data_IF_026194605363
#
_entry.id   IF_026194605363
#
_cell.length_a   1.000
_cell.length_b   1.000
_cell.length_c   1.000
_cell.angle_alpha   90.00
_cell.angle_beta   90.00
_cell.angle_gamma   90.00
#
_symmetry.space_group_name_H-M   'P 1'
#
loop_
_entity.id
_entity.type
_entity.pdbx_description
1 polymer ?
#
# COMPACT_ATOMS: atom_id res chain seq x y z
N UNK A 1 15.92 5.65 23.40
CA UNK A 1 16.87 5.04 23.45
C UNK A 1 16.85 3.95 22.78
N UNK A 2 16.35 2.50 22.99
CA UNK A 2 16.36 1.77 22.35
C UNK A 2 15.92 1.74 20.67
N UNK A 3 15.26 2.73 19.94
CA UNK A 3 14.94 2.35 18.73
C UNK A 3 15.87 3.28 18.21
N UNK A 4 16.71 4.12 18.69
CA UNK A 4 18.08 4.91 18.03
C UNK A 4 19.11 3.84 17.58
N UNK A 5 19.20 3.19 19.00
CA UNK A 5 20.58 1.38 18.65
C UNK A 5 20.37 0.89 17.18
N UNK A 6 18.68 0.31 17.12
CA UNK A 6 18.42 -0.65 16.24
C UNK A 6 19.27 -0.13 14.76
N UNK A 7 18.14 1.12 14.65
CA UNK A 7 18.78 1.96 13.38
C UNK A 7 20.33 1.93 13.20
N UNK A 8 20.95 2.70 14.25
CA UNK A 8 22.50 2.48 13.82
C UNK A 8 22.95 1.00 14.05
N UNK A 9 22.69 0.28 14.52
CA UNK A 9 23.04 -1.42 14.40
C UNK A 9 22.49 -1.79 12.33
N UNK A 10 21.50 -1.41 12.12
CA UNK A 10 20.82 -1.91 10.76
C UNK A 10 21.67 -1.33 9.69
N UNK A 11 22.41 0.31 10.00
CA UNK A 11 22.82 0.76 8.70
C UNK A 11 24.95 0.42 8.57
N UNK A 12 24.82 -0.31 10.22
CA UNK A 12 26.09 -0.54 10.12
C UNK A 12 26.23 -2.20 9.85
N UNK A 13 25.64 -3.10 9.71
CA UNK A 13 25.35 -3.99 9.02
C UNK A 13 25.42 -3.92 7.48
N UNK A 14 24.49 -2.42 6.60
CA UNK A 14 24.52 -2.17 5.55
C UNK A 14 25.95 -2.15 4.63
N UNK A 15 27.00 -1.69 5.66
CA UNK A 15 27.78 -0.76 5.11
C UNK A 15 29.26 -2.09 5.02
N UNK A 16 29.12 -3.51 5.97
CA UNK A 16 29.83 -4.09 5.97
C UNK A 16 29.73 -5.13 4.83
N UNK A 17 28.57 -5.34 4.33
CA UNK A 17 27.92 -6.05 3.05
C UNK A 17 28.56 -5.53 1.79
N UNK A 18 28.86 -4.11 1.96
CA UNK A 18 29.42 -4.00 0.40
C UNK A 18 31.43 -3.94 0.30
N UNK A 19 31.67 -4.23 1.20
CA UNK A 19 33.36 -4.38 1.30
C UNK A 19 33.91 -5.81 1.10
N UNK A 20 33.31 -6.84 0.31
CA UNK A 20 33.97 -8.13 0.11
C UNK A 20 34.03 -8.43 -1.33
N UNK A 21 34.65 -7.86 -2.11
CA UNK A 21 35.21 -8.04 -3.38
C UNK A 21 36.26 -9.10 -3.29
N UNK A 22 35.94 -10.35 -2.79
CA UNK A 22 37.25 -11.69 -3.28
C UNK A 22 37.56 -11.49 -4.72
N UNK A 23 38.54 -11.40 -4.90
CA UNK A 23 39.44 -11.08 -6.28
C UNK A 23 39.77 -13.00 -6.40
N UNK A 24 39.06 -13.43 -7.05
CA UNK A 24 39.41 -15.31 -7.22
C UNK A 24 39.55 -15.42 -8.64
N UNK A 25 40.16 -15.84 -8.83
CA UNK A 25 40.82 -15.91 -10.06
C UNK A 25 41.94 -17.27 -10.78
N UNK A 26 40.10 -17.70 -10.97
CA UNK A 26 40.06 -18.83 -12.12
C UNK A 26 38.77 -18.71 -12.84
N UNK A 27 39.00 -18.80 -14.16
CA UNK A 27 38.44 -18.20 -15.27
C UNK A 27 37.27 -19.39 -15.52
N UNK A 28 36.21 -19.66 -14.71
CA UNK A 28 34.97 -20.27 -14.54
C UNK A 28 34.05 -19.36 -14.70
N UNK A 29 33.32 -19.35 -15.97
CA UNK A 29 32.41 -18.07 -16.15
C UNK A 29 31.16 -18.23 -15.52
N UNK A 30 31.23 -17.28 -14.18
CA UNK A 30 30.14 -17.29 -13.05
C UNK A 30 29.07 -17.10 -13.53
N UNK A 31 28.36 -18.12 -13.81
CA UNK A 31 26.96 -18.76 -13.97
C UNK A 31 25.73 -17.68 -13.07
N UNK A 32 26.15 -16.64 -12.89
CA UNK A 32 25.31 -15.64 -12.06
C UNK A 32 23.77 -16.04 -12.32
N UNK A 33 23.47 -16.17 -11.46
CA UNK A 33 21.48 -16.30 -10.99
C UNK A 33 21.02 -14.86 -11.11
N UNK A 34 20.41 -14.98 -12.37
CA UNK A 34 19.76 -13.21 -13.08
C UNK A 34 18.28 -12.86 -12.63
N UNK A 35 17.38 -14.23 -12.19
CA UNK A 35 16.15 -13.84 -11.53
C UNK A 35 16.19 -13.83 -10.14
N UNK A 36 15.28 -13.32 -9.44
CA UNK A 36 15.01 -13.46 -8.40
C UNK A 36 13.25 -13.60 -7.89
N UNK A 37 12.73 -14.39 -7.18
CA UNK A 37 11.64 -14.18 -6.73
C UNK A 37 11.56 -13.60 -5.34
N UNK A 38 10.66 -12.27 -5.24
CA UNK A 38 10.31 -11.71 -3.42
C UNK A 38 9.32 -11.87 -3.59
N UNK A 39 9.03 -11.81 -1.98
CA UNK A 39 7.72 -11.61 -0.98
C UNK A 39 8.33 -10.22 -0.31
N UNK A 40 7.45 -9.26 -0.49
CA UNK A 40 6.60 -8.07 0.47
C UNK A 40 6.23 -8.02 1.63
N UNK A 41 7.03 -8.46 2.68
CA UNK A 41 6.50 -8.77 4.04
C UNK A 41 5.75 -7.11 4.21
N UNK A 42 6.49 -5.74 4.24
CA UNK A 42 5.80 -4.70 4.44
C UNK A 42 4.19 -4.33 3.72
N UNK A 43 4.11 -5.44 2.86
CA UNK A 43 2.56 -4.81 2.20
C UNK A 43 1.70 -5.70 2.76
N UNK A 44 2.35 -6.71 3.80
CA UNK A 44 0.72 -7.05 4.55
C UNK A 44 0.33 -6.22 5.75
N UNK A 45 1.03 -4.95 5.84
CA UNK A 45 0.50 -3.90 6.51
C UNK A 45 -1.19 -3.26 5.94
N UNK A 46 -0.57 -3.28 4.55
CA UNK A 46 -1.99 -2.99 3.66
C UNK A 46 -2.95 -4.10 3.15
N UNK A 47 -2.70 -5.07 4.03
CA UNK A 47 -3.93 -6.00 3.44
C UNK A 47 -3.57 -6.47 2.56
N UNK A 48 -2.05 -6.65 1.64
CA UNK A 48 -1.93 -7.15 0.21
C UNK A 48 -0.68 -8.00 0.70
N UNK A 49 -0.76 -9.35 0.03
CA UNK A 49 -0.20 -10.39 -0.50
C UNK A 49 0.91 -9.96 -1.56
N UNK A 50 2.01 -9.92 -1.44
CA UNK A 50 2.77 -9.19 -2.78
C UNK A 50 3.50 -10.21 -2.76
N UNK A 51 4.72 -9.99 -4.14
CA UNK A 51 5.14 -11.27 -4.93
C UNK A 51 5.65 -10.23 -5.93
N UNK A 52 7.08 -10.19 -6.20
CA UNK A 52 7.70 -9.75 -7.49
C UNK A 52 8.65 -10.78 -7.98
N UNK A 53 9.03 -10.54 -9.70
CA UNK A 53 9.88 -11.14 -9.84
C UNK A 53 10.46 -10.16 -10.89
N UNK A 54 12.20 -10.54 -10.19
CA UNK A 54 12.73 -9.88 -11.16
C UNK A 54 13.93 -10.45 -11.61
N UNK A 55 14.05 -10.13 -13.64
CA UNK A 55 15.29 -10.67 -14.19
C UNK A 55 16.08 -9.66 -14.59
N UNK A 56 17.31 -9.64 -14.38
CA UNK A 56 18.59 -9.08 -14.77
C UNK A 56 19.13 -9.45 -16.12
N UNK A 57 18.89 -8.55 -17.12
CA UNK A 57 19.43 -8.52 -18.26
C UNK A 57 20.67 -7.98 -18.87
N UNK A 58 21.05 -6.98 -17.94
CA UNK A 58 22.36 -6.70 -18.45
C UNK A 58 23.05 -6.62 -16.36
N UNK A 59 24.48 -6.06 -16.92
CA UNK A 59 25.66 -6.10 -15.61
C UNK A 59 24.73 -5.05 -14.78
N UNK A 60 24.08 -3.83 -15.80
CA UNK A 60 23.60 -2.97 -14.37
C UNK A 60 21.99 -2.92 -14.28
N UNK A 61 21.28 -3.95 -14.92
CA UNK A 61 20.26 -3.62 -15.44
C UNK A 61 19.34 -4.72 -15.42
N UNK A 62 18.22 -4.46 -14.75
CA UNK A 62 17.07 -5.50 -14.05
C UNK A 62 15.37 -4.62 -14.96
N UNK A 63 14.84 -5.46 -14.99
CA UNK A 63 13.41 -5.48 -15.08
C UNK A 63 12.58 -6.53 -13.98
N UNK A 64 11.57 -5.55 -13.58
CA UNK A 64 10.72 -6.13 -12.28
C UNK A 64 9.14 -6.14 -12.74
N UNK A 65 8.82 -7.31 -12.28
CA UNK A 65 7.00 -7.02 -12.43
C UNK A 65 6.40 -8.00 -10.92
N UNK A 66 5.53 -6.98 -10.25
CA UNK A 66 5.13 -7.37 -9.21
C UNK A 66 3.62 -7.17 -9.36
N UNK A 67 3.12 -8.16 -8.16
CA UNK A 67 1.45 -8.46 -7.97
C UNK A 67 1.33 -8.33 -6.30
N UNK A 68 0.11 -8.04 -5.98
CA UNK A 68 -0.22 -7.38 -4.41
C UNK A 68 -1.74 -8.47 -5.01
N UNK A 69 -1.79 -9.14 -4.05
CA UNK A 69 -3.37 -10.23 -3.99
C UNK A 69 -4.18 -9.66 -2.57
N UNK A 70 -5.13 -9.27 -2.76
CA UNK A 70 -5.84 -8.46 -1.34
C UNK A 70 -6.36 -9.64 -0.42
N UNK A 71 -5.68 -9.57 0.67
CA UNK A 71 -5.84 -10.49 2.19
C UNK A 71 -7.90 -10.12 2.70
N UNK A 72 -8.42 -11.25 2.75
CA UNK A 72 -9.84 -11.01 3.39
C UNK A 72 -10.06 -10.76 4.70
N UNK A 73 -8.24 -10.91 5.73
CA UNK A 73 -8.43 -10.53 7.25
C UNK A 73 -7.55 -9.60 7.43
N UNK A 74 -7.83 -8.56 8.17
CA UNK A 74 -6.94 -7.67 8.65
C UNK A 74 -5.59 -8.03 9.68
N UNK A 75 -4.09 -8.03 9.17
CA UNK A 75 -3.43 -8.94 10.02
C UNK A 75 -3.15 -7.23 11.08
N UNK A 76 -3.77 -6.45 11.03
CA UNK A 76 -3.71 -5.37 12.24
C UNK A 76 -5.03 -5.56 12.98
N UNK A 77 -5.73 -6.30 13.14
CA UNK A 77 -7.12 -6.88 13.68
C UNK A 77 -6.40 -7.53 14.41
N UNK A 78 -5.51 -8.69 14.35
CA UNK A 78 -4.68 -10.14 14.95
C UNK A 78 -4.24 -8.98 16.23
N UNK A 79 -3.81 -8.06 16.29
CA UNK A 79 -2.50 -7.19 16.83
C UNK A 79 -3.55 -6.80 18.16
N UNK A 80 -4.61 -5.80 18.00
CA UNK A 80 -5.38 -5.09 19.14
C UNK A 80 -6.81 -5.78 19.47
N UNK A 81 -6.38 -7.22 20.23
CA UNK A 81 -7.47 -7.50 20.66
C UNK A 81 -7.91 -7.40 21.88
N UNK A 82 -7.48 -6.37 22.44
CA UNK A 82 -7.46 -5.87 23.91
C UNK A 82 -8.30 -4.53 24.08
N UNK A 83 -9.23 -4.06 23.09
CA UNK A 83 -9.96 -3.28 23.94
C UNK A 83 -10.98 -2.90 23.42
N UNK A 84 -12.35 -3.04 24.34
CA UNK A 84 -14.20 -2.50 24.64
C UNK A 84 -15.15 -2.80 23.66
N UNK A 85 -15.80 -2.69 24.57
CA UNK A 85 -17.53 -3.18 24.13
C UNK A 85 -18.02 -2.88 23.00
N UNK A 86 -17.78 -2.36 21.79
CA UNK A 86 -18.11 -1.36 20.88
C UNK A 86 -17.72 -2.38 20.04
N UNK A 87 -18.44 -3.76 19.21
CA UNK A 87 -18.96 -4.46 18.49
C UNK A 87 -18.65 -3.60 16.88
N UNK A 88 -17.76 -3.01 16.55
CA UNK A 88 -17.33 -2.59 15.13
C UNK A 88 -17.13 -4.15 14.40
N UNK A 89 -18.39 -4.45 14.37
CA UNK A 89 -18.50 -5.95 13.07
C UNK A 89 -17.86 -5.44 11.66
N UNK A 90 -16.62 -6.31 11.26
CA UNK A 90 -16.84 -6.27 10.11
C UNK A 90 -15.53 -5.40 9.24
N UNK A 91 -15.13 -4.89 9.93
CA UNK A 91 -13.94 -3.56 9.09
C UNK A 91 -12.81 -4.07 8.35
N UNK A 92 -13.15 -4.63 6.73
CA UNK A 92 -12.24 -4.97 6.01
C UNK A 92 -11.46 -4.13 4.94
N UNK A 93 -10.45 -3.81 4.95
CA UNK A 93 -9.88 -3.15 4.11
C UNK A 93 -8.77 -4.00 3.32
N UNK A 94 -8.82 -3.75 2.09
CA UNK A 94 -8.02 -4.55 1.41
C UNK A 94 -7.09 -4.16 0.00
N UNK A 95 -5.63 -4.14 -0.77
CA UNK A 95 -5.64 -3.91 -2.03
C UNK A 95 -4.96 -4.75 -2.43
N UNK A 96 -5.19 -4.57 -4.04
CA UNK A 96 -4.64 -5.32 -5.58
C UNK A 96 -3.96 -4.59 -6.23
N UNK A 97 -2.55 -4.72 -6.33
CA UNK A 97 -2.12 -3.85 -6.98
C UNK A 97 -1.01 -5.23 -8.37
N UNK A 98 -0.60 -3.96 -9.37
CA UNK A 98 0.35 -4.48 -9.78
C UNK A 98 1.09 -3.32 -10.31
N UNK A 99 2.74 -3.81 -10.38
CA UNK A 99 3.65 -3.08 -10.77
C UNK A 99 4.38 -3.48 -11.66
N UNK A 100 5.43 -2.87 -12.78
CA UNK A 100 6.27 -3.08 -13.71
C UNK A 100 7.42 -1.89 -13.50
N UNK A 101 8.52 -2.19 -13.25
CA UNK A 101 9.61 -1.67 -12.77
C UNK A 101 11.31 -1.65 -13.39
N UNK A 102 11.59 -0.97 -14.10
CA UNK A 102 13.06 -0.92 -14.46
C UNK A 102 14.13 -0.45 -13.10
N UNK A 103 14.84 -1.46 -12.79
CA UNK A 103 16.26 -1.20 -11.80
C UNK A 103 17.56 -1.16 -12.97
N UNK A 104 18.23 -0.26 -12.19
CA UNK A 104 19.38 0.43 -12.45
C UNK A 104 20.12 -0.32 -11.24
N UNK A 105 21.44 -0.94 -11.14
CA UNK A 105 22.25 -0.76 -10.06
C UNK A 105 23.59 -0.01 -10.55
N UNK A 106 24.39 0.84 -9.31
CA UNK A 106 25.14 1.43 -9.17
C UNK A 106 26.66 0.47 -9.98
N UNK A 107 26.42 -0.96 -9.09
CA UNK A 107 27.62 -1.69 -9.22
C UNK A 107 27.63 -2.74 -10.62
N UNK A 108 28.59 -3.12 -11.23
CA UNK A 108 28.90 -4.58 -12.33
C UNK A 108 28.82 -5.92 -11.97
N UNK A 109 27.77 -6.14 -11.54
CA UNK A 109 27.70 -7.57 -10.93
C UNK A 109 26.55 -8.63 -11.94
N UNK A 110 27.05 -9.76 -11.93
CA UNK A 110 26.38 -10.17 -12.68
C UNK A 110 24.85 -10.54 -12.00
N UNK A 111 24.59 -10.49 -10.72
CA UNK A 111 23.73 -11.12 -9.84
C UNK A 111 23.08 -9.34 -9.51
N UNK A 112 21.32 -9.59 -9.43
CA UNK A 112 21.22 -8.64 -8.96
C UNK A 112 21.25 -8.07 -7.39
N UNK A 113 22.12 -7.11 -7.40
CA UNK A 113 22.91 -7.10 -6.14
C UNK A 113 23.49 -5.62 -5.95
N UNK A 114 23.53 -4.85 -5.00
CA UNK A 114 23.87 -3.31 -4.74
C UNK A 114 22.55 -2.48 -4.81
N UNK A 115 23.37 -1.25 -4.85
CA UNK A 115 22.81 0.35 -4.75
C UNK A 115 21.55 0.11 -5.92
N UNK A 116 20.84 0.53 -5.82
CA UNK A 116 19.82 0.89 -7.05
C UNK A 116 19.20 2.05 -7.12
N UNK A 117 18.58 2.56 -8.35
CA UNK A 117 17.43 3.38 -8.52
C UNK A 117 16.41 2.78 -9.63
N UNK A 118 15.48 2.63 -9.32
CA UNK A 118 14.00 2.28 -9.95
C UNK A 118 12.64 2.93 -10.03
N UNK A 119 12.78 3.48 -11.70
CA UNK A 119 11.18 4.08 -11.95
C UNK A 119 10.26 2.66 -12.51
N UNK A 120 9.26 3.30 -11.67
CA UNK A 120 8.21 2.07 -11.80
C UNK A 120 6.79 2.43 -12.24
N UNK A 121 6.11 1.79 -12.81
CA UNK A 121 4.61 2.16 -12.89
C UNK A 121 4.17 1.30 -12.54
N UNK A 122 2.01 1.70 -11.13
CA UNK A 122 1.97 0.83 -10.46
C UNK A 122 0.47 1.27 -10.65
N UNK A 123 -0.53 0.19 -10.95
CA UNK A 123 -1.95 0.25 -10.64
C UNK A 123 -2.18 -0.64 -9.54
N UNK A 124 -3.03 0.41 -8.56
CA UNK A 124 -3.55 -0.23 -7.28
C UNK A 124 -4.98 -0.01 -7.58
N UNK A 125 -5.77 -1.18 -6.48
CA UNK A 125 -6.97 -0.88 -6.56
C UNK A 125 -7.32 -1.08 -4.55
N UNK A 126 -8.18 -0.46 -4.47
CA UNK A 126 -8.17 -0.26 -2.84
C UNK A 126 -9.82 -0.24 -2.48
N UNK A 127 -10.01 -1.62 -1.66
CA UNK A 127 -11.39 -1.71 -1.23
C UNK A 127 -11.04 -1.17 0.21
N UNK A 128 -12.15 -1.13 0.54
CA UNK A 128 -12.58 -0.79 2.47
C UNK A 128 -14.09 -0.84 2.60
N UNK A 129 -14.41 -1.44 3.70
CA UNK A 129 -15.84 -1.71 3.89
C UNK A 129 -15.57 -1.63 5.33
N UNK A 130 -16.78 -0.95 6.27
CA UNK A 130 -16.86 -0.51 7.61
C UNK A 130 -18.36 -0.94 7.69
N UNK A 131 -18.70 -1.90 8.66
CA UNK A 131 -20.22 -1.81 9.08
C UNK A 131 -20.27 -1.46 10.37
N UNK A 132 -21.40 -0.60 10.75
CA UNK A 132 -21.84 -0.30 12.16
C UNK A 132 -23.02 -0.32 12.84
N UNK A 133 -23.54 -0.76 13.55
CA UNK A 133 -24.44 -0.78 14.63
C UNK A 133 -24.61 0.25 15.67
N UNK A 134 -25.94 1.11 15.60
CA UNK A 134 -26.28 1.96 16.61
C UNK A 134 -27.44 1.92 16.72
N UNK A 135 -28.07 1.56 18.29
CA UNK A 135 -29.11 1.76 18.96
C UNK A 135 -29.29 3.82 19.09
N UNK A 136 -30.59 4.04 19.01
CA UNK A 136 -31.10 5.18 19.14
C UNK A 136 -32.49 5.60 19.41
N UNK A 137 -33.33 6.44 19.87
CA UNK A 137 -34.27 6.77 19.89
C UNK A 137 -35.46 6.42 18.73
N UNK A 138 -36.32 6.02 18.39
CA UNK A 138 -36.84 5.33 17.16
C UNK A 138 -37.53 7.26 17.29
N UNK A 139 -37.61 7.72 15.76
CA UNK A 139 -38.18 9.01 14.93
C UNK A 139 -39.28 9.30 14.70
N UNK A 140 -40.08 8.14 15.30
CA UNK A 140 -41.35 7.37 15.21
C UNK A 140 -41.97 8.07 16.57
N UNK A 141 -41.46 6.99 17.33
CA UNK A 141 -41.64 7.00 19.00
C UNK A 141 -40.38 7.12 19.83
N UNK A 142 -40.37 8.54 20.31
CA UNK A 142 -38.89 8.64 20.97
C UNK A 142 -38.72 7.74 22.30
N UNK A 143 -39.45 7.30 22.85
CA UNK A 143 -39.68 6.10 24.28
C UNK A 143 -38.63 4.84 23.95
N UNK A 144 -39.19 4.48 22.20
CA UNK A 144 -38.80 3.42 22.05
C UNK A 144 -37.42 3.27 21.54
N UNK A 145 -36.67 2.18 21.85
CA UNK A 145 -34.77 2.00 20.64
C UNK A 145 -35.31 1.72 19.47
N UNK A 146 -34.41 2.04 18.86
CA UNK A 146 -34.01 1.51 17.49
C UNK A 146 -32.79 1.47 17.23
N UNK A 147 -32.30 -0.26 16.43
CA UNK A 147 -31.18 -1.02 16.12
C UNK A 147 -31.34 0.36 14.44
N UNK A 148 -30.21 0.58 14.41
CA UNK A 148 -29.48 1.72 13.09
C UNK A 148 -28.66 0.96 11.75
N UNK A 149 -28.28 0.66 10.97
CA UNK A 149 -27.34 0.11 10.40
C UNK A 149 -26.52 0.83 9.82
N UNK A 150 -25.49 1.32 9.81
CA UNK A 150 -24.44 2.38 8.95
C UNK A 150 -23.50 1.26 8.24
N UNK A 151 -23.13 1.49 7.11
CA UNK A 151 -22.05 1.12 6.41
C UNK A 151 -21.72 1.93 5.55
N UNK A 152 -20.13 1.86 5.66
CA UNK A 152 -19.62 2.81 4.36
C UNK A 152 -18.33 1.77 3.76
N UNK A 153 -18.64 2.06 2.59
CA UNK A 153 -17.61 1.67 1.78
C UNK A 153 -17.10 2.06 0.48
N UNK A 154 -15.66 2.10 0.58
CA UNK A 154 -14.69 2.47 -0.43
C UNK A 154 -14.39 2.12 -0.93
N UNK A 155 -14.31 2.37 -2.35
CA UNK A 155 -13.90 2.07 -3.65
C UNK A 155 -12.85 2.73 -3.92
N UNK A 156 -11.79 2.36 -4.97
CA UNK A 156 -10.58 3.28 -5.39
C UNK A 156 -9.95 2.57 -6.16
N UNK A 157 -9.18 3.01 -7.14
CA UNK A 157 -8.09 2.89 -8.24
C UNK A 157 -7.23 3.88 -8.06
N UNK A 158 -5.99 3.75 -8.57
CA UNK A 158 -4.75 4.56 -8.29
C UNK A 158 -4.32 4.11 -9.93
N UNK A 159 -3.26 5.43 -10.60
CA UNK A 159 -2.30 4.57 -11.86
C UNK A 159 -1.24 5.92 -11.06
N UNK A 160 -0.21 5.28 -11.01
CA UNK A 160 0.89 5.88 -10.12
C UNK A 160 2.29 5.96 -10.78
N UNK A 161 3.05 6.89 -11.24
CA UNK A 161 4.50 6.80 -11.66
C UNK A 161 5.04 6.99 -10.51
N UNK A 162 6.20 6.19 -9.73
CA UNK A 162 7.00 5.96 -8.92
C UNK A 162 8.59 5.92 -9.50
N UNK A 163 9.29 6.28 -8.28
CA UNK A 163 10.64 6.38 -8.50
C UNK A 163 11.44 6.04 -7.30
N UNK A 164 12.45 4.35 -7.01
CA UNK A 164 12.36 4.17 -5.90
C UNK A 164 13.83 3.44 -5.84
N UNK A 165 14.67 4.16 -4.01
CA UNK A 165 15.78 4.09 -4.38
C UNK A 165 16.08 3.03 -3.56
N UNK A 166 17.37 2.05 -3.05
CA UNK A 166 17.22 1.24 -2.37
C UNK A 166 18.42 0.19 -2.78
N UNK A 167 18.54 -0.94 -1.82
CA UNK A 167 20.18 -1.37 -1.49
C UNK A 167 19.39 -2.89 -1.56
N UNK A 168 19.89 -3.73 -2.77
CA UNK A 168 19.88 -5.52 -2.66
C UNK A 168 21.50 -5.81 -2.39
N UNK A 169 20.46 -7.01 -1.18
CA UNK A 169 22.05 -7.64 -0.88
C UNK A 169 21.68 -9.13 -0.98
N UNK A 170 22.81 -10.23 -1.77
CA UNK A 170 22.16 -11.55 -1.98
C UNK A 170 22.93 -12.67 -0.88
N UNK A 171 22.76 -13.01 -0.02
CA UNK A 171 23.42 -13.74 0.82
C UNK A 171 23.72 -15.61 0.63
N UNK A 172 24.61 -15.83 0.40
CA UNK A 172 24.88 -17.23 0.10
C UNK A 172 24.65 -17.43 -1.57
N UNK A 173 24.94 -16.02 -2.23
CA UNK A 173 24.38 -16.17 -3.10
C UNK A 173 23.21 -16.17 -4.13
N UNK A 174 21.93 -17.22 -3.12
CA UNK A 174 20.99 -17.26 -3.37
C UNK A 174 19.77 -16.88 -2.64
N UNK A 175 19.60 -16.23 -1.46
CA UNK A 175 18.54 -15.18 -0.38
C UNK A 175 18.47 -14.01 -1.01
N UNK A 176 18.01 -13.45 -1.71
CA UNK A 176 17.95 -12.35 -1.93
C UNK A 176 17.09 -11.36 -0.81
N UNK A 177 18.09 -10.19 0.17
CA UNK A 177 17.47 -9.09 0.60
C UNK A 177 17.59 -7.96 0.70
N UNK A 178 16.37 -7.12 -0.36
CA UNK A 178 16.30 -6.08 -0.92
C UNK A 178 15.38 -4.76 0.39
N UNK A 179 16.34 -3.46 0.68
CA UNK A 179 15.74 -2.96 1.35
C UNK A 179 15.29 -1.21 0.23
N UNK A 180 13.87 -1.05 0.33
CA UNK A 180 13.97 0.48 -0.58
C UNK A 180 13.34 1.34 0.72
N UNK A 181 14.24 2.00 0.69
CA UNK A 181 13.89 3.45 2.32
C UNK A 181 13.59 4.36 1.33
N UNK A 182 13.42 4.82 0.27
CA UNK A 182 12.64 5.68 -0.60
C UNK A 182 12.23 5.83 -1.83
N UNK A 183 10.83 5.68 -1.61
CA UNK A 183 10.07 5.79 -2.94
C UNK A 183 9.19 7.32 -3.00
N UNK A 184 9.47 7.24 -3.94
CA UNK A 184 8.35 9.26 -4.14
C UNK A 184 7.45 8.42 -4.94
N UNK A 185 6.09 8.55 -5.23
CA UNK A 185 5.07 8.06 -5.53
C UNK A 185 4.49 9.41 -6.24
N UNK A 186 3.76 9.52 -7.50
CA UNK A 186 2.69 10.15 -7.65
C UNK A 186 1.92 9.46 -8.75
N UNK A 187 0.49 9.82 -8.98
CA UNK A 187 -0.52 9.21 -9.85
C UNK A 187 -1.97 10.32 -9.52
N UNK A 188 -2.72 9.67 -10.03
CA UNK A 188 -4.73 9.95 -10.21
C UNK A 188 -4.96 9.01 -9.41
N UNK A 189 -6.10 9.55 -8.43
CA UNK A 189 -7.18 8.71 -7.71
C UNK A 189 -8.23 8.30 -8.11
N UNK A 190 -8.75 7.30 -8.73
CA UNK A 190 -10.53 7.66 -8.67
C UNK A 190 -10.52 7.13 -7.73
N UNK A 191 -11.83 7.50 -6.90
CA UNK A 191 -12.58 7.08 -5.40
C UNK A 191 -13.64 7.23 -5.36
N UNK A 192 -14.72 6.71 -5.14
CA UNK A 192 -16.35 6.30 -4.56
C UNK A 192 -16.36 5.93 -2.89
N UNK A 193 -16.63 6.91 -2.35
CA UNK A 193 -17.05 6.29 -1.00
C UNK A 193 -18.82 6.76 -0.78
N UNK A 194 -19.34 5.26 -0.52
CA UNK A 194 -20.48 5.10 -0.39
C UNK A 194 -21.00 5.34 1.32
N UNK A 195 -21.62 6.06 1.90
CA UNK A 195 -22.50 6.14 3.21
C UNK A 195 -24.06 5.16 2.79
N UNK A 196 -24.40 4.19 3.97
CA UNK A 196 -25.58 3.69 3.86
C UNK A 196 -26.18 3.91 5.14
N UNK A 197 -27.13 4.87 5.25
CA UNK A 197 -28.10 4.23 6.70
C UNK A 197 -29.39 4.02 7.16
N UNK A 198 -30.27 3.49 7.79
CA UNK A 198 -31.35 3.31 7.81
C UNK A 198 -31.90 4.63 8.40
N UNK A 199 -30.76 5.53 9.10
CA UNK A 199 -31.31 6.80 9.75
C UNK A 199 -31.45 8.34 8.44
N UNK A 200 -32.79 8.63 8.19
CA UNK A 200 -32.39 10.04 7.17
C UNK A 200 -31.88 11.08 7.82
N UNK A 201 -31.53 10.93 9.52
CA UNK A 201 -30.81 12.44 9.53
C UNK A 201 -29.51 12.35 9.74
N UNK A 202 -28.93 11.16 9.99
CA UNK A 202 -27.57 10.80 9.42
C UNK A 202 -27.15 10.82 8.02
N UNK A 203 -27.78 10.41 7.37
CA UNK A 203 -27.43 11.12 6.27
C UNK A 203 -27.67 12.27 5.87
N UNK A 204 -28.60 13.03 5.99
CA UNK A 204 -29.11 14.84 5.82
C UNK A 204 -27.67 15.23 6.15
N UNK A 205 -26.94 14.82 7.72
CA UNK A 205 -25.77 15.58 8.47
C UNK A 205 -24.49 14.86 7.48
N UNK A 206 -24.28 13.78 6.58
CA UNK A 206 -23.11 13.58 6.38
C UNK A 206 -23.31 14.32 4.84
N UNK A 207 -24.40 14.33 4.38
CA UNK A 207 -24.63 14.79 3.07
C UNK A 207 -23.78 16.33 2.86
N UNK A 208 -24.03 17.22 3.93
CA UNK A 208 -24.37 18.37 4.54
C UNK A 208 -22.58 19.10 5.06
N UNK A 209 -22.01 18.05 5.72
CA UNK A 209 -20.62 18.03 6.21
C UNK A 209 -20.08 18.04 5.38
N UNK A 210 -20.17 16.67 4.19
CA UNK A 210 -19.44 16.30 3.14
C UNK A 210 -19.45 17.99 2.10
N UNK A 211 -20.84 18.15 1.75
CA UNK A 211 -21.13 19.24 0.71
C UNK A 211 -20.05 20.57 1.05
N UNK A 212 -20.14 20.93 2.23
CA UNK A 212 -19.80 21.76 2.92
C UNK A 212 -17.92 21.95 3.16
N UNK A 213 -17.53 20.68 3.52
CA UNK A 213 -15.62 20.36 3.71
C UNK A 213 -15.32 20.86 2.08
N UNK A 214 -16.33 19.74 0.79
CA UNK A 214 -15.71 19.99 -0.62
C UNK A 214 -15.83 21.53 -1.18
N UNK A 215 -16.32 22.53 -0.23
CA UNK A 215 -16.50 24.06 -0.88
C UNK A 215 -15.19 24.69 -0.08
N UNK A 216 -14.59 24.24 0.78
CA UNK A 216 -13.54 24.44 1.36
C UNK A 216 -11.80 24.37 0.45
N UNK A 217 -12.60 23.12 0.26
CA UNK A 217 -11.27 22.75 -0.76
C UNK A 217 -10.98 23.44 -1.92
N UNK A 218 -9.44 24.06 -2.16
CA UNK A 218 -9.13 24.57 -3.51
C UNK A 218 -10.19 23.93 -4.70
N UNK A 219 -10.45 24.75 -5.22
CA UNK A 219 -11.16 24.84 -6.89
C UNK A 219 -10.68 23.73 -7.60
N UNK A 220 -9.24 23.63 -7.96
CA UNK A 220 -8.95 22.72 -8.57
C UNK A 220 -9.25 20.75 -8.08
N UNK A 221 -8.93 21.23 -6.92
CA UNK A 221 -9.84 19.31 -6.17
C UNK A 221 -11.18 19.56 -5.92
N UNK A 222 -11.92 20.86 -5.61
CA UNK A 222 -13.21 20.59 -5.28
C UNK A 222 -14.05 20.04 -6.22
N UNK A 223 -13.46 20.52 -8.10
CA UNK A 223 -14.14 20.82 -8.92
C UNK A 223 -13.92 18.85 -9.61
N UNK A 224 -12.83 17.94 -9.08
CA UNK A 224 -13.01 16.69 -8.67
C UNK A 224 -14.02 15.85 -8.03
N UNK A 225 -14.50 16.26 -7.26
CA UNK A 225 -15.46 15.65 -6.10
C UNK A 225 -16.43 15.92 -6.21
N UNK A 226 -17.91 14.72 -6.92
CA UNK A 226 -19.17 15.26 -7.16
C UNK A 226 -20.07 14.45 -5.78
N UNK A 227 -20.37 14.68 -5.04
CA UNK A 227 -21.50 14.55 -3.99
C UNK A 227 -22.88 14.29 -4.43
N UNK A 228 -23.07 13.32 -4.62
CA UNK A 228 -24.95 12.39 -5.24
C UNK A 228 -25.34 11.46 -4.50
N UNK A 229 -26.77 12.24 -3.61
CA UNK A 229 -27.57 11.35 -2.99
C UNK A 229 -28.45 10.25 -3.88
N UNK A 230 -28.78 9.13 -3.50
CA UNK A 230 -29.38 8.09 -4.13
C UNK A 230 -30.45 7.89 -2.68
N UNK A 231 -31.56 8.14 -3.00
CA UNK A 231 -32.60 7.90 -1.98
C UNK A 231 -32.65 8.87 -1.29
N UNK A 232 -32.95 8.25 -0.06
CA UNK A 232 -33.21 8.25 1.03
C UNK A 232 -32.47 8.16 2.23
N UNK A 233 -32.04 7.14 1.73
CA UNK A 233 -30.80 6.50 2.49
C UNK A 233 -29.16 5.87 2.19
N UNK A 234 -28.96 6.53 1.23
CA UNK A 234 -27.46 6.56 0.39
C UNK A 234 -26.70 8.15 0.06
N UNK A 235 -25.67 8.15 0.53
CA UNK A 235 -24.91 9.17 -0.50
C UNK A 235 -23.51 8.70 -0.72
N UNK A 236 -23.44 9.14 -1.91
CA UNK A 236 -21.91 8.75 -2.89
C UNK A 236 -21.49 10.31 -2.97
N UNK A 237 -20.42 9.72 -2.54
CA UNK A 237 -18.87 10.76 -3.00
C UNK A 237 -18.08 10.49 -3.53
N UNK A 238 -18.09 11.02 -5.21
CA UNK A 238 -16.88 10.37 -5.89
C UNK A 238 -16.20 11.31 -6.39
N UNK A 239 -14.85 11.27 -6.07
CA UNK A 239 -13.53 11.76 -6.58
C UNK A 239 -12.87 11.18 -7.82
N UNK A 240 -12.90 12.13 -9.10
CA UNK A 240 -12.36 11.57 -9.99
C UNK A 240 -10.88 12.25 -10.73
N UNK A 241 -9.67 11.45 -10.92
CA UNK A 241 -8.71 11.81 -10.92
C UNK A 241 -7.72 13.05 -9.54
N UNK A 242 -8.19 12.89 -8.74
CA UNK A 242 -7.44 13.14 -7.94
C UNK A 242 -6.02 13.31 -7.50
N UNK A 243 -5.15 14.28 -7.66
CA UNK A 243 -3.81 14.19 -7.95
C UNK A 243 -3.65 13.32 -6.26
N UNK A 244 -2.44 12.26 -6.37
CA UNK A 244 -2.21 11.41 -5.32
C UNK A 244 -0.67 11.06 -5.11
N UNK A 245 -0.27 12.32 -4.38
CA UNK A 245 1.67 11.98 -4.10
C UNK A 245 1.44 10.87 -2.81
N UNK A 246 2.45 9.90 -2.81
CA UNK A 246 2.56 9.16 -1.70
C UNK A 246 4.37 8.59 -1.51
N UNK A 247 4.34 8.39 -0.32
CA UNK A 247 6.28 7.57 -0.08
C UNK A 247 6.00 6.89 0.30
N UNK A 248 6.96 5.92 0.07
CA UNK A 248 6.92 4.58 0.18
C UNK A 248 8.38 3.93 0.15
N UNK A 249 8.46 2.69 1.10
CA UNK A 249 9.58 2.28 2.15
C UNK A 249 9.49 0.82 2.23
N UNK A 250 9.99 0.00 2.44
CA UNK A 250 10.25 -1.19 2.46
C UNK A 250 11.17 -2.17 2.81
N UNK A 251 10.62 -3.60 2.80
CA UNK A 251 11.85 -4.67 2.52
C UNK A 251 11.03 -5.91 1.85
N UNK A 252 12.24 -6.33 1.01
CA UNK A 252 11.24 -7.91 0.59
C UNK A 252 12.94 -8.63 0.87
N UNK A 253 12.16 -10.11 0.62
CA UNK A 253 13.19 -11.00 0.83
C UNK A 253 12.62 -11.95 -0.13
N UNK A 254 13.37 -12.80 -0.99
CA UNK A 254 13.87 -13.51 -1.84
C UNK A 254 14.34 -14.50 -2.37
N UNK A 255 14.13 -15.22 -3.50
CA UNK A 255 15.36 -16.70 -3.79
C UNK A 255 15.54 -16.17 -5.05
N UNK A 256 17.18 -16.04 -5.59
CA UNK A 256 17.86 -16.12 -6.61
C UNK A 256 18.16 -17.32 -7.46
N UNK A 257 17.64 -17.47 -8.48
CA UNK A 257 17.83 -18.73 -9.45
C UNK A 257 18.38 -18.85 -10.94
#
# INVERSE_FOLDING_TARGET
>A
MKTKILILAFTLLAIHVVGQDVKDSTIVKPVGRKNVIKFLPTNLAFNSLSFEYERKFTQKSSFILGIGLPQSKSFASSINDNSSSDKVSNDAFSTMSIRAAYRHYSGHRIQPSGFYFSPYLKYQKINATADNQKTGPDPINPNLTKQYTEKFTIDGNTLNFGIQWGVQALIAKRISLDFYFLGLEAGLLNITATVKSSDINMINEVESNVRTNVKDLPSFLADKITVKRNGTDQVDVTGSSIPYPWLRGGISIGIAF
#
